data_IF_954011158826
#
_entry.id   IF_954011158826
#
_cell.length_a   1.000
_cell.length_b   1.000
_cell.length_c   1.000
_cell.angle_alpha   90.00
_cell.angle_beta   90.00
_cell.angle_gamma   90.00
#
_symmetry.space_group_name_H-M   'P 1'
#
loop_
_entity.id
_entity.type
_entity.pdbx_description
1 polymer ?
#
# COMPACT_ATOMS: atom_id res chain seq x y z
N UNK A 1 16.02 -17.42 -10.17
CA UNK A 1 15.02 -16.85 -11.00
C UNK A 1 15.08 -15.42 -11.39
N UNK A 2 14.11 -14.64 -12.02
CA UNK A 2 14.51 -13.62 -12.51
C UNK A 2 13.76 -12.72 -11.19
N UNK A 3 14.12 -12.00 -10.75
CA UNK A 3 13.37 -11.05 -9.54
C UNK A 3 11.81 -10.57 -10.00
N UNK A 4 11.71 -10.02 -11.24
CA UNK A 4 10.54 -9.55 -11.91
C UNK A 4 9.36 -10.92 -12.19
N UNK A 5 10.34 -11.86 -12.22
CA UNK A 5 9.46 -13.06 -12.42
C UNK A 5 8.55 -13.50 -11.09
N UNK A 6 9.31 -13.28 -10.05
CA UNK A 6 8.86 -13.69 -8.97
C UNK A 6 8.37 -12.88 -8.35
N UNK A 7 8.33 -11.57 -8.84
CA UNK A 7 7.52 -10.55 -7.88
C UNK A 7 5.75 -10.39 -8.64
N UNK A 8 5.89 -10.53 -10.44
CA UNK A 8 4.59 -10.76 -10.65
C UNK A 8 4.27 -12.22 -10.88
N UNK A 9 4.84 -12.73 -10.21
CA UNK A 9 4.25 -14.85 -9.66
C UNK A 9 3.17 -14.19 -8.32
N UNK A 10 4.42 -13.40 -7.11
CA UNK A 10 3.42 -13.61 -5.95
C UNK A 10 2.37 -11.98 -6.57
N UNK A 11 2.75 -11.20 -7.15
CA UNK A 11 1.42 -10.33 -7.20
C UNK A 11 -0.03 -11.01 -7.96
N UNK A 12 0.34 -11.62 -8.96
CA UNK A 12 -0.92 -13.10 -9.61
C UNK A 12 -1.27 -13.63 -8.27
N UNK A 13 -0.53 -14.29 -7.38
CA UNK A 13 -0.74 -15.01 -6.02
C UNK A 13 -1.99 -14.32 -5.32
N UNK A 14 -1.31 -12.90 -5.40
CA UNK A 14 -2.30 -11.87 -4.47
C UNK A 14 -3.25 -11.56 -5.32
N UNK A 15 -3.58 -11.46 -6.79
CA UNK A 15 -4.76 -11.37 -7.34
C UNK A 15 -5.60 -12.59 -6.82
N UNK A 16 -4.89 -13.64 -7.18
CA UNK A 16 -6.22 -14.72 -7.21
C UNK A 16 -6.66 -15.14 -5.64
N UNK A 17 -5.87 -14.76 -4.87
CA UNK A 17 -6.50 -14.70 -2.99
C UNK A 17 -7.26 -13.69 -3.03
N UNK A 18 -7.34 -12.57 -3.30
CA UNK A 18 -8.09 -12.02 -3.05
C UNK A 18 -9.39 -12.64 -4.06
N UNK A 19 -9.55 -12.81 -5.17
CA UNK A 19 -10.62 -13.91 -6.40
C UNK A 19 -11.46 -14.68 -4.99
N UNK A 20 -10.41 -15.40 -4.39
CA UNK A 20 -10.91 -16.36 -3.27
C UNK A 20 -11.64 -15.79 -2.14
N UNK A 21 -11.11 -15.04 -1.87
CA UNK A 21 -11.72 -14.34 -0.43
C UNK A 21 -13.17 -13.75 -0.49
N UNK A 22 -13.61 -13.50 -2.57
CA UNK A 22 -14.53 -12.98 -2.62
C UNK A 22 -15.64 -14.66 -2.46
N UNK A 23 -15.16 -15.74 -2.90
CA UNK A 23 -15.50 -16.95 -2.67
C UNK A 23 -16.59 -17.36 -1.32
N UNK A 24 -15.23 -17.37 -0.21
CA UNK A 24 -15.06 -17.45 0.58
C UNK A 24 -14.26 -16.71 2.13
N UNK A 25 -14.24 -15.98 2.87
CA UNK A 25 -13.85 -15.41 3.75
C UNK A 25 -12.33 -15.95 4.12
N UNK A 26 -12.23 -17.74 4.77
CA UNK A 26 -11.46 -18.60 5.42
C UNK A 26 -10.33 -18.34 4.06
N UNK A 27 -9.89 -17.70 3.11
CA UNK A 27 -9.02 -16.97 2.38
C UNK A 27 -8.17 -15.32 2.70
N UNK A 28 -9.13 -15.26 3.54
CA UNK A 28 -8.79 -13.64 3.76
C UNK A 28 -7.18 -13.97 4.54
N UNK A 29 -6.68 -14.69 5.17
CA UNK A 29 -5.06 -14.50 5.88
C UNK A 29 -4.36 -15.21 4.85
N UNK A 30 -4.31 -15.71 3.90
CA UNK A 30 -3.72 -16.21 2.61
C UNK A 30 -3.04 -14.41 1.78
N UNK A 31 -4.11 -13.49 1.68
CA UNK A 31 -3.57 -12.11 1.51
C UNK A 31 -2.28 -11.72 1.93
N UNK A 32 -2.71 -11.52 3.37
CA UNK A 32 -2.09 -11.38 4.74
C UNK A 32 -0.65 -11.51 4.19
N UNK A 33 -0.77 -13.35 4.16
CA UNK A 33 0.65 -14.14 3.84
C UNK A 33 1.31 -13.93 2.51
N UNK A 34 0.45 -13.71 1.64
CA UNK A 34 1.08 -13.26 0.39
C UNK A 34 2.20 -11.72 0.31
N UNK A 35 1.24 -10.93 0.88
CA UNK A 35 1.70 -9.22 1.23
C UNK A 35 2.94 -9.24 2.18
N UNK A 36 2.97 -9.94 2.73
CA UNK A 36 4.60 -10.31 3.90
C UNK A 36 5.30 -11.23 3.31
N UNK A 37 5.09 -11.79 2.37
CA UNK A 37 5.86 -12.88 1.72
C UNK A 37 7.44 -12.25 1.32
N UNK A 38 6.99 -10.82 0.85
CA UNK A 38 8.80 -10.43 0.58
C UNK A 38 9.72 -10.16 1.54
N UNK A 39 9.26 -10.75 2.84
CA UNK A 39 10.23 -10.86 4.25
C UNK A 39 10.78 -11.68 4.16
N UNK A 40 10.22 -12.94 3.62
CA UNK A 40 11.20 -14.41 3.59
C UNK A 40 12.85 -14.19 2.36
N UNK A 41 12.82 -13.48 1.66
CA UNK A 41 13.47 -13.02 0.43
C UNK A 41 14.45 -11.52 0.93
N UNK A 42 14.14 -11.06 1.69
CA UNK A 42 14.67 -9.83 1.11
C UNK A 42 15.08 -9.11 2.83
N UNK A 43 15.90 -8.82 3.10
CA UNK A 43 15.86 -7.98 4.47
C UNK A 43 14.97 -6.63 4.78
N UNK A 44 14.97 -6.53 6.21
CA UNK A 44 13.71 -5.08 6.26
C UNK A 44 14.75 -4.40 6.08
N UNK A 45 15.82 -3.53 5.69
CA UNK A 45 16.89 -2.32 5.19
C UNK A 45 16.34 -2.37 4.00
N UNK A 46 16.18 -3.29 2.71
CA UNK A 46 16.12 -3.94 1.93
C UNK A 46 15.06 -3.32 1.10
N UNK A 47 13.33 -3.23 1.78
CA UNK A 47 12.06 -2.76 2.15
C UNK A 47 11.74 -1.89 2.92
N UNK A 48 12.66 -0.86 3.04
CA UNK A 48 12.38 0.17 3.80
C UNK A 48 11.97 0.14 4.96
N UNK A 49 11.82 -0.71 5.65
CA UNK A 49 11.39 -0.64 7.20
C UNK A 49 12.72 -0.03 8.52
N UNK A 50 14.29 -0.32 7.80
CA UNK A 50 14.88 0.06 9.05
C UNK A 50 15.68 1.56 7.94
N UNK A 51 15.11 2.45 7.04
CA UNK A 51 15.69 3.01 6.43
C UNK A 51 15.00 4.44 6.75
N UNK A 52 16.09 6.07 7.01
CA UNK A 52 15.31 6.78 7.17
C UNK A 52 14.30 7.23 8.26
N UNK A 53 13.89 5.86 9.40
CA UNK A 53 12.65 5.77 10.30
C UNK A 53 12.37 7.10 10.42
N UNK A 54 12.92 8.00 11.36
CA UNK A 54 12.84 9.19 12.08
C UNK A 54 12.46 10.34 11.06
N UNK A 55 13.01 10.27 10.03
CA UNK A 55 12.52 11.27 8.66
C UNK A 55 11.18 11.18 7.98
N UNK A 56 11.19 9.43 8.31
CA UNK A 56 10.19 9.03 7.54
C UNK A 56 8.37 8.82 8.19
N UNK A 57 8.91 8.63 9.46
CA UNK A 57 7.24 8.99 10.41
C UNK A 57 7.09 10.80 10.44
N UNK A 58 8.20 11.70 10.65
CA UNK A 58 8.17 12.68 10.18
C UNK A 58 7.99 13.48 9.04
N UNK A 59 7.99 12.79 8.39
CA UNK A 59 7.46 13.61 6.67
C UNK A 59 6.00 13.00 6.56
N UNK A 60 5.76 11.37 7.06
CA UNK A 60 4.71 11.06 6.59
C UNK A 60 3.23 11.51 7.52
N UNK A 61 3.98 11.85 9.07
CA UNK A 61 3.32 12.72 9.88
C UNK A 61 2.48 13.82 9.36
N UNK A 62 3.79 15.09 8.88
CA UNK A 62 3.65 16.54 8.65
C UNK A 62 2.84 16.42 7.32
N UNK A 63 3.20 15.72 6.30
CA UNK A 63 2.22 15.69 4.89
C UNK A 63 0.69 15.06 5.21
N UNK A 64 0.51 14.37 5.98
CA UNK A 64 -0.77 13.54 6.33
C UNK A 64 -2.11 14.68 7.22
N UNK A 65 -0.80 16.08 7.74
CA UNK A 65 -1.75 17.04 8.33
C UNK A 65 -3.00 17.53 6.97
N UNK A 66 -2.68 17.00 6.01
CA UNK A 66 -3.67 17.76 5.02
C UNK A 66 -5.33 16.87 5.39
N UNK A 67 -5.21 15.93 5.98
CA UNK A 67 -6.29 15.36 6.27
C UNK A 67 -7.43 15.53 8.09
N UNK A 68 -6.62 16.45 8.45
CA UNK A 68 -6.44 16.55 9.97
C UNK A 68 -7.80 17.49 10.09
N UNK A 69 -8.71 18.95 9.24
CA UNK A 69 -9.67 19.19 8.91
C UNK A 69 -10.81 18.74 8.32
N UNK A 70 -10.54 17.26 8.01
CA UNK A 70 -11.58 16.42 7.61
C UNK A 70 -12.09 14.98 8.79
N UNK A 71 -10.79 14.93 9.63
CA UNK A 71 -10.84 13.59 10.19
C UNK A 71 -10.80 13.68 11.66
N UNK A 72 -10.66 15.47 12.14
CA UNK A 72 -10.01 15.02 13.17
C UNK A 72 -10.90 14.74 14.49
N UNK A 73 -12.05 14.66 14.52
CA UNK A 73 -13.62 14.49 15.58
C UNK A 73 -13.57 13.12 15.16
N UNK A 74 -13.30 11.99 14.32
CA UNK A 74 -13.44 10.67 13.70
C UNK A 74 -12.17 9.71 13.85
N UNK A 75 -11.63 10.38 14.95
CA UNK A 75 -10.02 9.35 15.44
C UNK A 75 -10.67 8.49 16.35
N UNK A 76 -11.07 7.44 16.43
CA UNK A 76 -11.46 6.06 16.87
C UNK A 76 -10.44 4.60 17.24
N UNK A 77 -10.49 4.45 18.79
CA UNK A 77 -9.37 3.29 18.58
C UNK A 77 -9.58 2.14 17.72
N UNK A 78 -10.81 1.77 17.44
CA UNK A 78 -10.99 0.80 16.25
C UNK A 78 -10.23 0.73 14.91
N UNK A 79 -9.80 2.11 14.66
CA UNK A 79 -8.99 2.44 12.84
C UNK A 79 -7.52 1.82 13.64
N UNK A 80 -7.28 1.65 14.10
CA UNK A 80 -5.82 0.96 14.70
C UNK A 80 -5.67 -0.16 13.85
N UNK A 81 -6.47 -0.96 13.99
CA UNK A 81 -6.49 -2.28 13.21
C UNK A 81 -6.53 -2.50 12.21
N UNK A 82 -6.15 -1.20 11.08
CA UNK A 82 -6.29 -1.35 9.83
C UNK A 82 -4.49 -1.07 9.46
N UNK A 83 -3.76 -0.99 11.12
CA UNK A 83 -2.32 -0.62 10.53
C UNK A 83 -1.53 -1.74 10.07
N UNK A 84 -1.62 -3.06 10.91
CA UNK A 84 -1.20 -4.24 10.16
C UNK A 84 -1.63 -4.29 8.47
N UNK A 85 -2.80 -4.15 8.22
CA UNK A 85 -2.63 -4.72 6.91
C UNK A 85 -1.98 -3.23 6.21
N UNK A 86 -2.52 -2.34 6.46
CA UNK A 86 -1.48 -0.80 5.29
C UNK A 86 -0.09 -1.30 5.18
N UNK A 87 0.21 -1.93 6.38
CA UNK A 87 1.85 -1.92 6.24
C UNK A 87 2.03 -3.11 5.71
N UNK A 88 1.67 -4.17 5.71
CA UNK A 88 1.74 -5.40 4.89
C UNK A 88 1.59 -4.88 3.19
N UNK A 89 0.60 -4.37 3.20
CA UNK A 89 0.70 -3.53 1.46
C UNK A 89 1.90 -2.67 1.16
N UNK A 90 2.30 -2.04 2.24
CA UNK A 90 3.27 -1.13 1.60
C UNK A 90 4.71 -1.61 1.57
N UNK A 91 4.83 -2.80 2.54
CA UNK A 91 6.10 -3.42 2.09
C UNK A 91 6.09 -4.06 0.79
N UNK A 92 4.49 -4.78 0.56
CA UNK A 92 4.26 -5.67 -1.02
C UNK A 92 4.85 -4.48 -1.85
N UNK A 93 3.62 -3.17 -1.74
CA UNK A 93 3.83 -2.76 -3.08
C UNK A 93 4.98 -1.62 -3.31
N UNK A 94 5.33 -0.94 -2.08
CA UNK A 94 6.74 -0.19 -2.05
C UNK A 94 8.30 -0.51 -2.03
N UNK A 95 8.06 -1.12 -0.59
CA UNK A 95 9.42 -1.86 -1.03
C UNK A 95 9.74 -2.86 -1.11
N UNK A 96 8.86 -3.85 -1.71
CA UNK A 96 9.15 -4.39 -2.80
C UNK A 96 8.87 -4.61 -4.25
N UNK A 97 7.72 -4.53 -4.43
CA UNK A 97 7.63 -4.21 -6.39
C UNK A 97 7.86 -3.20 -6.76
N UNK A 98 7.90 -2.20 -5.97
CA UNK A 98 8.42 -0.47 -6.98
C UNK A 98 9.66 -0.97 -6.83
N UNK A 99 10.39 -1.31 -5.75
CA UNK A 99 11.58 -1.56 -6.09
C UNK A 99 12.38 -1.98 -6.97
N UNK A 100 11.40 -3.50 -7.16
CA UNK A 100 11.59 -4.31 -8.70
C UNK A 100 11.61 -3.84 -9.78
N UNK A 101 10.67 -2.77 -9.96
CA UNK A 101 10.31 -2.24 -11.41
C UNK A 101 11.24 -1.30 -11.25
N UNK A 102 11.30 -0.28 -10.30
CA UNK A 102 13.03 0.61 -9.87
C UNK A 102 14.22 -0.33 -11.17
N UNK A 103 14.47 -1.87 -10.77
CA UNK A 103 15.83 -2.33 -11.11
C UNK A 103 15.57 -2.00 -12.89
N UNK A 104 14.47 -1.74 -13.75
CA UNK A 104 14.22 -2.39 -15.24
C UNK A 104 14.14 -1.11 -15.92
N UNK A 105 12.84 -0.14 -14.54
CA UNK A 105 12.32 0.85 -15.64
C UNK A 105 12.72 2.19 -14.91
N UNK A 106 12.82 3.80 -15.26
CA UNK A 106 12.59 4.66 -14.49
C UNK A 106 11.41 4.83 -13.63
N UNK A 107 12.72 5.86 -12.49
CA UNK A 107 11.03 5.48 -11.09
C UNK A 107 9.93 6.00 -11.48
N UNK A 108 9.88 6.76 -12.12
CA UNK A 108 8.27 7.29 -12.40
C UNK A 108 7.52 6.55 -13.10
N UNK A 109 8.07 5.51 -14.08
CA UNK A 109 7.38 4.35 -14.57
C UNK A 109 6.69 3.55 -14.01
N UNK A 110 7.96 3.44 -12.63
CA UNK A 110 7.50 2.21 -11.56
C UNK A 110 6.74 2.75 -10.57
N UNK A 111 6.69 3.48 -10.49
CA UNK A 111 5.51 4.37 -9.67
C UNK A 111 4.49 3.97 -10.43
N UNK A 112 4.35 4.74 -11.52
CA UNK A 112 2.85 4.58 -12.17
C UNK A 112 2.24 3.26 -12.15
N UNK A 113 2.87 1.76 -13.15
CA UNK A 113 2.78 0.94 -13.19
C UNK A 113 2.44 -0.28 -11.94
N UNK A 114 2.89 0.17 -10.38
CA UNK A 114 2.82 -0.37 -9.20
C UNK A 114 1.85 0.19 -8.72
N UNK A 115 1.14 1.47 -8.85
CA UNK A 115 0.45 2.45 -8.92
C UNK A 115 -1.01 1.63 -9.66
N UNK A 116 -0.68 1.35 -10.47
CA UNK A 116 -1.93 0.56 -11.73
C UNK A 116 -2.23 -1.00 -10.42
N UNK A 117 -1.04 -1.71 -10.17
CA UNK A 117 -0.87 -3.05 -9.98
C UNK A 117 -1.65 -2.73 -8.90
N UNK A 118 -1.70 -1.92 -7.27
CA UNK A 118 -2.46 -1.39 -6.05
C UNK A 118 -3.53 -1.68 -6.18
N UNK A 119 -4.85 -0.88 -7.53
CA UNK A 119 -5.53 -0.66 -7.84
C UNK A 119 -6.80 -1.73 -8.02
N UNK A 120 -5.68 -2.56 -8.90
CA UNK A 120 -6.60 -3.84 -9.44
C UNK A 120 -7.25 -4.73 -8.12
N UNK A 121 -6.79 -5.12 -7.05
CA UNK A 121 -7.24 -5.88 -5.81
C UNK A 121 -8.36 -5.13 -5.50
N UNK A 122 -8.41 -3.92 -5.42
CA UNK A 122 -9.31 -2.77 -4.79
C UNK A 122 -10.41 -2.91 -5.58
N UNK A 123 -10.35 -2.96 -6.80
CA UNK A 123 -11.92 -2.96 -7.64
C UNK A 123 -12.41 -4.42 -7.78
N UNK A 124 -11.50 -5.55 -7.92
CA UNK A 124 -12.20 -6.88 -7.48
C UNK A 124 -13.05 -7.01 -6.19
N UNK A 125 -12.25 -6.38 -5.35
CA UNK A 125 -12.86 -6.31 -3.72
C UNK A 125 -14.53 -5.68 -4.29
N UNK A 126 -14.10 -4.02 -4.19
CA UNK A 126 -15.41 -3.47 -4.59
C UNK A 126 -15.27 -2.72 -5.52
N UNK A 127 -16.23 -3.39 -6.62
CA UNK A 127 -16.48 -3.06 -7.90
C UNK A 127 -16.82 -2.13 -8.48
N UNK A 128 -16.17 -0.43 -8.30
CA UNK A 128 -16.55 0.99 -8.29
C UNK A 128 -16.03 1.80 -8.72
N UNK A 129 -16.07 3.00 -9.33
CA UNK A 129 -15.13 4.03 -9.92
C UNK A 129 -14.62 4.60 -8.49
N UNK A 130 -15.02 4.25 -7.44
CA UNK A 130 -14.43 4.81 -5.85
C UNK A 130 -13.08 4.33 -5.41
N UNK A 131 -13.26 2.67 -5.85
CA UNK A 131 -11.80 1.82 -5.73
C UNK A 131 -10.90 1.91 -6.85
N UNK A 132 -11.33 2.07 -8.11
CA UNK A 132 -10.39 2.96 -9.40
C UNK A 132 -9.90 4.02 -8.84
N UNK A 133 -10.69 4.72 -8.08
CA UNK A 133 -9.71 6.24 -8.17
C UNK A 133 -8.26 5.73 -7.09
N UNK A 134 -8.36 4.96 -6.18
CA UNK A 134 -7.04 4.04 -5.40
C UNK A 134 -5.93 4.26 -5.97
N UNK A 135 -5.83 3.83 -7.17
CA UNK A 135 -4.40 4.52 -8.09
C UNK A 135 -4.13 5.82 -7.67
N UNK A 136 -4.99 7.10 -7.47
CA UNK A 136 -4.54 8.04 -7.34
C UNK A 136 -3.26 8.62 -5.63
N UNK A 137 -4.30 7.91 -4.62
CA UNK A 137 -3.28 7.96 -3.38
C UNK A 137 -2.14 6.95 -3.25
N UNK A 138 -2.41 5.82 -4.11
CA UNK A 138 -1.56 4.86 -4.51
C UNK A 138 0.09 5.71 -5.28
N UNK A 139 -0.49 6.58 -6.42
CA UNK A 139 0.66 7.29 -6.68
C UNK A 139 1.65 8.70 -5.73
N UNK A 140 0.71 8.40 -4.56
CA UNK A 140 1.74 9.24 -3.77
C UNK A 140 2.08 8.73 -2.69
N UNK A 141 1.58 7.95 -2.47
CA UNK A 141 2.56 6.82 -1.75
C UNK A 141 3.76 6.40 -2.27
N UNK A 142 3.72 6.27 -3.73
CA UNK A 142 4.75 5.53 -4.71
C UNK A 142 5.95 6.79 -4.42
N UNK A 143 5.66 8.36 -4.73
CA UNK A 143 6.23 9.44 -4.10
C UNK A 143 6.73 9.78 -3.58
N UNK A 144 6.25 9.17 -2.33
CA UNK A 144 6.80 9.25 -0.91
C UNK A 144 7.65 8.08 -0.28
N UNK A 145 7.43 6.94 -0.56
CA UNK A 145 8.76 6.30 -0.53
C UNK A 145 10.17 6.30 -1.82
N UNK A 146 9.42 6.84 -2.71
CA UNK A 146 10.81 7.09 -3.45
C UNK A 146 11.66 8.52 -2.89
N UNK A 147 11.05 9.72 -2.50
CA UNK A 147 11.38 10.18 -1.62
C UNK A 147 12.52 10.03 -0.72
N UNK A 148 11.83 9.36 0.44
CA UNK A 148 12.07 8.91 1.74
C UNK A 148 12.72 7.67 2.11
N UNK A 149 12.82 7.30 0.79
CA UNK A 149 13.41 5.45 1.01
C UNK A 149 12.81 4.68 1.92
N UNK A 150 11.91 5.22 2.95
CA UNK A 150 11.25 4.59 4.19
C UNK A 150 9.65 4.37 3.93
N UNK A 151 9.00 3.14 4.20
CA UNK A 151 7.73 2.98 4.20
C UNK A 151 7.13 3.37 4.96
N UNK A 152 7.48 3.97 6.08
CA UNK A 152 6.96 4.97 7.17
C UNK A 152 6.53 5.87 7.07
N UNK A 153 6.74 6.46 5.40
CA UNK A 153 6.31 7.60 5.43
C UNK A 153 4.74 7.59 4.23
N UNK A 154 5.07 6.52 3.53
CA UNK A 154 3.55 5.84 2.71
C UNK A 154 3.13 5.20 3.43
N UNK A 155 2.98 4.31 4.50
CA UNK A 155 2.16 3.76 5.56
C UNK A 155 1.05 5.22 6.14
N UNK A 156 2.24 5.90 6.99
CA UNK A 156 1.18 6.93 7.90
C UNK A 156 0.75 7.72 6.71
N UNK A 157 0.31 8.40 5.80
CA UNK A 157 -0.06 9.24 5.03
C UNK A 157 -1.04 8.08 4.31
N UNK A 158 -1.13 6.46 4.19
CA UNK A 158 -1.92 6.13 4.06
C UNK A 158 -3.36 5.36 4.55
N UNK A 159 -2.60 5.10 5.65
CA UNK A 159 -3.09 5.11 6.78
C UNK A 159 -4.38 5.95 7.22
N UNK A 160 -3.87 7.39 7.00
CA UNK A 160 -5.07 8.50 7.24
C UNK A 160 -5.40 8.88 6.03
N UNK A 161 -5.18 8.54 4.45
CA UNK A 161 -6.03 8.33 3.54
C UNK A 161 -7.36 7.64 3.34
N UNK A 162 -6.85 6.55 4.26
CA UNK A 162 -7.83 4.87 4.14
C UNK A 162 -8.95 5.61 5.55
N UNK A 163 -8.73 6.54 6.80
CA UNK A 163 -9.27 6.84 7.30
C UNK A 163 -10.53 7.91 7.11
N UNK A 164 -9.64 8.69 5.82
CA UNK A 164 -10.59 9.76 5.48
C UNK A 164 -11.69 9.33 4.43
N UNK A 165 -11.07 7.88 3.55
CA UNK A 165 -11.99 7.60 2.79
C UNK A 165 -13.29 6.78 3.26
N UNK A 166 -12.83 6.26 4.56
CA UNK A 166 -13.88 5.86 5.96
C UNK A 166 -15.17 7.22 5.99
N UNK A 167 -14.42 7.79 6.52
CA UNK A 167 -15.49 8.66 6.99
C UNK A 167 -15.95 10.16 5.82
N UNK A 168 -15.47 10.50 5.24
CA UNK A 168 -15.71 11.79 3.37
C UNK A 168 -15.54 10.76 2.37
N UNK A 169 -15.18 10.06 2.15
CA UNK A 169 -14.43 9.82 0.69
C UNK A 169 -16.09 8.67 0.47
N UNK A 170 -16.89 7.80 1.21
CA UNK A 170 -18.19 7.09 0.94
C UNK A 170 -19.26 8.26 0.35
N UNK A 171 -19.54 9.14 1.10
CA UNK A 171 -20.36 9.89 1.38
C UNK A 171 -20.30 11.23 0.37
N UNK A 172 -19.41 11.29 -0.57
CA UNK A 172 -19.47 12.29 -1.43
C UNK A 172 -19.80 12.08 -3.26
N UNK A 173 -19.47 10.40 -3.29
CA UNK A 173 -19.32 9.29 -4.30
C UNK A 173 -20.41 8.40 -4.04
#
# INVERSE_FOLDING_TARGET
>A
MDKMKVALLLYSLLVLGILLTKLNYIFYPFVAIILLSPLLFYSIDELGLLKNIKKGILYGLLISVVYFPFIYDKIEITILSQVPQVFAEEIFFRGYLQTIFEDKFPSHKAIFIVSLMFCIPHIILFPSIVSALTFLPSLIFGYLFYITRSIYTSSIFHFFSNIFYIYIGQKIL
#
